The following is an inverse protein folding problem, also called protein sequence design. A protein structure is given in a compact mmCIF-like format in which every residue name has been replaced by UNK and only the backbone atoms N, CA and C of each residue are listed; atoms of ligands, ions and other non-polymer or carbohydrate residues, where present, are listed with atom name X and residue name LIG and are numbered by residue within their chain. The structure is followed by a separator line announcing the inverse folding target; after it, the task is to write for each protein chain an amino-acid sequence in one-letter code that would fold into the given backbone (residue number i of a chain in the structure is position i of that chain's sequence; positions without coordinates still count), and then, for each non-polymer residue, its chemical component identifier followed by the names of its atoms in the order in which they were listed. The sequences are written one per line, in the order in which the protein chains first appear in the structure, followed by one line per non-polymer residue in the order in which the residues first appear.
data_IF_946613177151
#
_entry.id   IF_946613177151
#
_cell.length_a   1.000
_cell.length_b   1.000
_cell.length_c   1.000
_cell.angle_alpha   90.00
_cell.angle_beta   90.00
_cell.angle_gamma   90.00
#
_symmetry.space_group_name_H-M   'P 1'
#
loop_
_entity.id
_entity.type
_entity.pdbx_description
1 polymer ?
#
# COMPACT_ATOMS: atom_id res chain seq x y z
N UNK A 1 -9.00 -6.38 23.35
CA UNK A 1 -8.80 -7.96 24.57
C UNK A 1 -9.30 -9.13 24.22
N UNK A 2 -10.43 -9.52 23.31
CA UNK A 2 -10.92 -10.63 22.51
C UNK A 2 -9.53 -11.46 21.49
N UNK A 3 -8.60 -10.81 20.80
CA UNK A 3 -8.03 -11.74 20.52
C UNK A 3 -6.90 -12.18 20.99
N UNK A 4 -6.71 -11.26 22.52
CA UNK A 4 -5.27 -12.03 23.28
C UNK A 4 -6.06 -12.68 24.17
N UNK A 5 -7.27 -13.01 23.93
CA UNK A 5 -7.62 -14.37 24.92
C UNK A 5 -8.03 -15.76 24.10
N UNK A 6 -8.41 -15.40 22.69
CA UNK A 6 -8.97 -16.38 22.05
C UNK A 6 -8.06 -16.56 20.31
N UNK A 7 -7.49 -15.71 20.27
CA UNK A 7 -6.69 -15.70 18.65
C UNK A 7 -5.74 -16.57 19.15
N UNK A 8 -5.01 -17.54 18.52
CA UNK A 8 -4.24 -18.26 18.10
C UNK A 8 -2.63 -17.42 18.31
N UNK A 9 -1.60 -17.23 19.20
CA UNK A 9 -0.71 -17.07 19.18
C UNK A 9 0.10 -16.05 18.46
N UNK A 10 -0.11 -16.80 16.93
CA UNK A 10 0.82 -16.68 15.96
C UNK A 10 0.03 -16.34 14.70
N UNK A 11 -1.62 -15.64 15.25
CA UNK A 11 -1.99 -14.81 14.11
C UNK A 11 -1.96 -14.00 13.75
N UNK A 12 -2.19 -13.59 12.54
CA UNK A 12 -1.61 -12.68 11.21
C UNK A 12 -2.88 -11.47 11.52
N UNK A 13 -2.82 -10.55 12.03
CA UNK A 13 -3.50 -9.28 12.02
C UNK A 13 -3.70 -7.87 10.77
N UNK A 14 -4.40 -7.93 10.29
CA UNK A 14 -4.48 -6.85 9.18
C UNK A 14 -5.81 -6.15 9.46
N UNK A 15 -5.31 -4.68 9.90
CA UNK A 15 -6.34 -3.72 9.92
C UNK A 15 -6.48 -2.98 8.76
N UNK A 16 -8.06 -2.82 7.92
CA UNK A 16 -8.31 -1.95 7.35
C UNK A 16 -9.20 -0.49 7.58
N UNK A 17 -10.01 -0.86 9.07
CA UNK A 17 -10.80 0.09 9.31
C UNK A 17 -9.91 1.49 9.30
N UNK A 18 -10.28 2.77 9.57
CA UNK A 18 -9.65 3.50 9.48
C UNK A 18 -10.09 4.06 10.60
N UNK A 19 -8.66 4.93 11.63
CA UNK A 19 -7.47 5.10 11.09
C UNK A 19 -6.26 3.83 11.72
N UNK A 20 -6.64 3.38 10.05
CA UNK A 20 -5.91 2.18 10.02
C UNK A 20 -4.25 1.66 10.94
N UNK A 21 -3.40 2.71 11.11
CA UNK A 21 -2.11 2.62 11.95
C UNK A 21 -2.74 2.88 13.05
N UNK A 22 -3.09 3.76 13.87
CA UNK A 22 -3.38 3.89 15.17
C UNK A 22 -4.47 2.45 15.58
N UNK A 23 -5.69 1.98 14.52
CA UNK A 23 -6.21 1.27 15.09
C UNK A 23 -5.42 -0.25 15.27
N UNK A 24 -4.34 -0.76 14.18
CA UNK A 24 -3.55 -1.95 14.46
C UNK A 24 -2.66 -1.76 15.42
N UNK A 25 -2.26 -0.24 15.98
CA UNK A 25 -1.09 0.18 17.21
C UNK A 25 -2.14 -0.11 18.52
N UNK A 26 -3.21 -0.08 18.62
CA UNK A 26 -3.73 -0.01 19.57
C UNK A 26 -4.68 -1.87 20.28
N UNK A 27 -4.73 -2.07 19.12
CA UNK A 27 -4.87 -3.25 18.70
C UNK A 27 -3.46 -4.72 19.44
N UNK A 28 -2.28 -3.90 18.83
CA UNK A 28 -1.12 -4.82 19.33
C UNK A 28 -0.79 -4.73 20.75
N UNK A 29 -1.68 -3.14 21.59
CA UNK A 29 -1.05 -3.16 22.79
C UNK A 29 -2.31 -3.66 23.79
N UNK A 30 -3.49 -4.07 23.06
CA UNK A 30 -4.33 -4.57 24.02
C UNK A 30 -4.27 -6.21 23.45
N UNK A 31 -3.02 -6.92 23.00
CA UNK A 31 -3.10 -8.26 22.80
C UNK A 31 -1.84 -8.52 22.97
N UNK A 32 -0.82 -8.69 24.21
CA UNK A 32 0.40 -8.44 24.50
C UNK A 32 1.02 -10.04 24.24
N UNK A 33 -0.11 -11.19 24.72
CA UNK A 33 0.18 -12.63 23.93
C UNK A 33 0.99 -12.62 22.61
N UNK A 34 0.34 -11.64 21.49
CA UNK A 34 0.17 -11.82 20.25
C UNK A 34 1.38 -10.87 19.77
N UNK A 35 2.64 -11.92 19.05
CA UNK A 35 4.31 -10.60 18.23
C UNK A 35 3.67 -9.50 17.82
N UNK A 36 4.24 -8.51 17.61
CA UNK A 36 4.01 -6.74 17.63
C UNK A 36 3.93 -6.75 15.94
N UNK A 37 4.95 -7.72 15.97
CA UNK A 37 4.97 -8.12 14.09
C UNK A 37 3.73 -8.40 13.62
N UNK A 38 3.17 -8.95 14.16
CA UNK A 38 1.73 -9.56 13.63
C UNK A 38 1.04 -8.68 13.20
N UNK A 39 1.21 -7.86 13.99
CA UNK A 39 -0.19 -6.05 13.93
C UNK A 39 0.42 -5.31 12.30
N UNK A 40 -0.40 -5.60 11.44
CA UNK A 40 -0.50 -4.96 10.18
C UNK A 40 -1.77 -3.39 10.07
N UNK A 41 -1.24 -2.28 9.47
CA UNK A 41 -2.12 -2.04 9.00
C UNK A 41 -2.46 -1.66 7.60
N UNK A 42 -3.00 -1.67 6.78
CA UNK A 42 -3.33 -1.74 4.82
C UNK A 42 -2.74 -0.18 4.48
N UNK A 43 -1.59 -0.23 4.00
CA UNK A 43 -1.37 0.68 3.06
C UNK A 43 -1.32 0.30 1.40
N UNK A 44 -1.58 -1.00 1.44
CA UNK A 44 -1.84 -1.64 0.30
C UNK A 44 -2.16 -1.24 -0.75
N UNK A 45 -3.48 -0.90 -0.33
CA UNK A 45 -4.44 0.12 -1.58
C UNK A 45 -3.67 1.20 -2.38
N UNK A 46 -2.75 2.27 -1.52
CA UNK A 46 -1.94 3.55 -1.61
C UNK A 46 -0.97 2.88 -2.70
N UNK A 47 -0.27 1.92 -2.36
CA UNK A 47 0.95 1.42 -3.33
C UNK A 47 0.31 0.45 -4.50
N UNK A 48 -1.20 -0.14 -4.31
CA UNK A 48 -1.54 -0.07 -5.99
C UNK A 48 -2.17 0.77 -6.64
N UNK A 49 -2.43 2.24 -5.74
CA UNK A 49 -2.96 3.20 -6.53
C UNK A 49 -1.68 4.38 -7.58
N UNK A 50 -0.37 4.10 -6.41
CA UNK A 50 0.77 4.93 -6.90
C UNK A 50 1.59 3.88 -8.01
N UNK A 51 1.23 2.61 -8.10
CA UNK A 51 1.58 1.50 -9.15
C UNK A 51 1.31 1.95 -10.54
N UNK A 52 -0.43 1.92 -10.23
CA UNK A 52 -1.36 2.49 -11.17
C UNK A 52 -1.01 4.12 -12.02
N UNK A 53 -0.56 4.85 -11.26
CA UNK A 53 -0.37 6.13 -11.69
C UNK A 53 0.88 6.22 -12.46
N UNK A 54 2.01 5.81 -11.45
CA UNK A 54 3.14 5.29 -12.61
C UNK A 54 2.70 4.64 -14.00
N UNK A 55 2.26 3.88 -13.96
CA UNK A 55 2.64 3.05 -14.98
C UNK A 55 1.64 3.58 -16.06
N UNK A 56 0.61 4.09 -15.99
CA UNK A 56 -0.20 5.32 -16.73
C UNK A 56 0.69 6.53 -17.22
N UNK A 57 1.42 6.53 -16.45
CA UNK A 57 2.59 7.99 -17.26
C UNK A 57 3.87 7.30 -18.25
N UNK A 58 3.94 6.40 -17.67
CA UNK A 58 4.61 5.29 -18.81
C UNK A 58 4.52 4.69 -19.87
N UNK A 59 3.17 4.08 -19.76
CA UNK A 59 2.41 3.73 -21.19
C UNK A 59 3.04 2.35 -21.05
N UNK A 60 2.92 1.62 -19.65
CA UNK A 60 3.12 0.24 -19.88
C UNK A 60 1.89 -0.82 -18.32
N UNK A 61 2.17 -1.97 -18.76
CA UNK A 61 1.21 -2.41 -17.81
C UNK A 61 1.39 -2.49 -16.14
N UNK A 62 0.33 -2.05 -15.46
CA UNK A 62 0.54 -2.15 -13.80
C UNK A 62 1.86 -3.16 -13.63
N UNK A 63 1.74 -4.69 -13.97
CA UNK A 63 2.45 -5.46 -13.67
C UNK A 63 4.04 -5.47 -14.13
N UNK A 64 4.54 -4.88 -14.77
CA UNK A 64 5.48 -4.08 -15.03
C UNK A 64 6.22 -2.79 -14.38
N UNK A 65 5.05 -2.44 -13.26
CA UNK A 65 5.71 -1.86 -11.80
C UNK A 65 6.23 -2.30 -10.99
N UNK A 66 7.48 -2.28 -10.57
CA UNK A 66 7.65 -2.78 -8.88
C UNK A 66 8.24 -1.51 -8.24
N UNK A 67 8.37 -2.11 -6.67
CA UNK A 67 9.13 -1.60 -5.60
C UNK A 67 8.56 -0.56 -5.43
N UNK A 68 7.51 0.33 -6.10
CA UNK A 68 6.90 1.75 -5.35
C UNK A 68 6.19 1.26 -4.06
N UNK A 69 7.06 2.27 -2.87
CA UNK A 69 6.76 1.55 -1.45
C UNK A 69 5.88 3.71 -0.82
N UNK A 70 5.17 2.81 -0.25
CA UNK A 70 4.39 4.15 0.73
C UNK A 70 5.29 4.26 2.22
N UNK A 71 5.47 4.99 2.40
CA UNK A 71 5.62 5.54 4.02
C UNK A 71 5.12 6.25 4.50
N UNK A 72 4.76 6.06 6.06
CA UNK A 72 3.67 6.61 6.92
C UNK A 72 2.30 6.62 7.29
N UNK A 73 1.34 7.53 7.41
CA UNK A 73 0.41 6.95 8.16
C UNK A 73 -0.95 6.58 6.51
N UNK A 74 -1.92 5.77 6.68
CA UNK A 74 -3.19 5.77 5.68
C UNK A 74 -3.88 6.69 5.86
N UNK A 75 -3.35 7.93 5.07
CA UNK A 75 -4.23 9.04 5.04
C UNK A 75 -3.83 9.90 4.44
N UNK A 76 -3.73 11.31 3.99
CA UNK A 76 -3.25 12.38 3.27
C UNK A 76 -2.06 12.72 3.22
N UNK A 77 -1.51 11.98 4.47
CA UNK A 77 -0.05 12.25 4.81
C UNK A 77 0.77 11.32 4.73
N UNK A 78 0.19 10.52 3.91
CA UNK A 78 1.27 9.30 3.33
C UNK A 78 2.10 10.05 1.98
N UNK A 79 3.12 8.95 2.02
CA UNK A 79 4.16 9.50 0.89
C UNK A 79 4.51 8.17 -0.01
N UNK A 80 3.69 8.61 -1.16
CA UNK A 80 4.15 7.75 -2.51
C UNK A 80 5.56 7.74 -2.92
N UNK A 81 6.60 6.91 -2.65
CA UNK A 81 7.92 6.88 -2.76
C UNK A 81 8.24 6.05 -4.35
N UNK A 82 8.19 6.95 -5.34
CA UNK A 82 8.86 6.07 -6.78
C UNK A 82 10.60 5.70 -6.80
N UNK A 83 11.17 6.36 -5.56
CA UNK A 83 12.37 6.25 -5.63
C UNK A 83 13.15 4.79 -5.91
N UNK A 84 12.73 4.20 -5.41
CA UNK A 84 13.15 2.88 -5.91
C UNK A 84 12.53 1.75 -6.79
N UNK A 85 11.11 2.19 -6.86
CA UNK A 85 10.71 1.96 -8.24
C UNK A 85 11.06 1.15 -9.27
N UNK A 86 10.98 0.23 -10.02
CA UNK A 86 11.36 -0.04 -11.40
C UNK A 86 10.47 -0.75 -11.99
N UNK A 87 10.24 -0.18 -13.47
CA UNK A 87 9.73 -0.71 -14.54
C UNK A 87 10.51 -1.52 -15.46
N UNK A 88 9.58 -2.16 -16.14
CA UNK A 88 10.31 -2.95 -17.48
C UNK A 88 9.76 -2.25 -18.39
N UNK A 89 10.44 -1.88 -19.33
CA UNK A 89 9.50 -1.44 -20.68
C UNK A 89 10.89 -2.15 -22.37
N UNK A 90 9.86 -3.05 -22.83
CA UNK A 90 10.53 -4.06 -23.99
C UNK A 90 11.31 -4.95 -23.57
N UNK A 91 10.61 -5.12 -22.24
CA UNK A 91 11.24 -6.26 -21.29
C UNK A 91 13.12 -5.40 -21.02
N UNK A 92 13.24 -4.72 -20.75
CA UNK A 92 14.65 -3.98 -19.97
C UNK A 92 13.95 -3.44 -18.51
N UNK A 93 15.05 -3.49 -17.69
CA UNK A 93 14.25 -3.03 -16.41
C UNK A 93 14.72 -1.27 -16.13
N UNK A 94 14.25 -0.36 -16.18
CA UNK A 94 14.80 0.84 -15.60
C UNK A 94 13.95 1.56 -14.37
N UNK A 95 15.16 2.48 -13.35
CA UNK A 95 14.54 2.94 -12.66
C UNK A 95 13.01 3.71 -13.35
N UNK A 96 12.00 3.93 -12.29
CA UNK A 96 11.20 5.02 -12.60
C UNK A 96 11.58 6.54 -12.38
N UNK A 97 12.33 6.72 -11.85
CA UNK A 97 12.63 8.18 -11.81
C UNK A 97 13.16 8.47 -13.25
N UNK A 98 14.32 7.63 -13.75
CA UNK A 98 14.51 7.87 -14.78
C UNK A 98 13.63 7.59 -16.40
N UNK A 99 12.86 6.86 -16.27
CA UNK A 99 11.86 6.61 -17.26
C UNK A 99 10.77 7.57 -17.06
N UNK A 100 10.67 8.31 -16.63
CA UNK A 100 9.48 9.65 -15.78
C UNK A 100 10.21 10.48 -16.39
N UNK A 101 11.81 10.73 -16.08
CA UNK A 101 12.29 11.96 -16.11
C UNK A 101 11.69 13.19 -16.30
N UNK A 102 10.92 13.60 -14.95
CA UNK A 102 9.98 14.53 -14.49
C UNK A 102 9.93 14.61 -13.37
N UNK A 103 10.83 15.70 -12.61
CA UNK A 103 11.17 15.54 -11.10
C UNK A 103 9.61 16.55 -10.50
N UNK A 104 9.54 17.12 -11.06
CA UNK A 104 8.21 18.14 -10.69
C UNK A 104 6.90 17.30 -10.57
N UNK A 105 6.89 16.73 -11.79
CA UNK A 105 5.84 15.55 -11.42
C UNK A 105 5.64 14.29 -10.60
N UNK A 106 6.93 13.73 -10.23
CA UNK A 106 6.91 13.23 -9.32
C UNK A 106 6.83 13.51 -7.84
N UNK A 107 7.52 14.19 -7.16
CA UNK A 107 7.76 15.17 -5.85
C UNK A 107 5.96 15.85 -5.74
N UNK A 108 5.52 16.20 -7.03
CA UNK A 108 4.12 17.45 -6.31
C UNK A 108 2.56 16.40 -7.37
N UNK A 109 2.67 16.52 -8.44
CA UNK A 109 1.22 15.79 -9.14
C UNK A 109 0.95 14.34 -8.87
N UNK A 110 2.58 13.27 -8.64
CA UNK A 110 2.15 12.44 -8.46
C UNK A 110 1.60 11.96 -7.07
N UNK A 111 2.34 12.30 -6.17
CA UNK A 111 1.88 12.38 -4.67
C UNK A 111 0.52 13.00 -4.16
N UNK A 112 0.15 14.15 -4.83
CA UNK A 112 -0.92 14.89 -4.39
C UNK A 112 -2.01 14.00 -4.71
N UNK A 113 -2.12 13.05 -6.50
CA UNK A 113 -2.85 12.53 -7.17
C UNK A 113 -3.56 10.97 -6.44
N UNK A 114 -2.21 10.29 -5.56
CA UNK A 114 -2.28 9.72 -4.70
C UNK A 114 -3.25 9.66 -3.56
N UNK A 115 -2.15 10.13 -2.86
CA UNK A 115 -3.16 10.83 -1.80
C UNK A 115 -5.14 11.77 -1.71
N UNK A 116 -4.90 11.55 -2.92
CA UNK A 116 -6.46 12.43 -3.06
C UNK A 116 -7.10 11.63 -3.84
N UNK A 117 -6.94 10.24 -4.21
CA UNK A 117 -7.46 9.18 -5.12
C UNK A 117 -8.60 8.74 -4.36
N UNK A 118 -8.50 8.56 -2.99
CA UNK A 118 -10.04 7.84 -2.23
C UNK A 118 -11.27 8.68 -2.51
N UNK A 119 -11.00 10.36 -2.73
CA UNK A 119 -11.91 11.29 -2.72
C UNK A 119 -12.58 11.12 -4.22
N UNK A 120 -10.90 11.04 -4.95
CA UNK A 120 -12.01 11.33 -6.27
C UNK A 120 -12.81 10.41 -6.64
N UNK A 121 -12.48 8.74 -6.24
CA UNK A 121 -13.45 7.55 -6.57
C UNK A 121 -14.68 7.88 -5.76
N UNK A 122 -15.14 8.61 -5.06
CA UNK A 122 -15.96 9.04 -3.86
C UNK A 122 -16.96 9.81 -4.97
N UNK A 123 -16.45 10.88 -5.49
CA UNK A 123 -16.68 11.74 -6.42
C UNK A 123 -17.39 11.34 -7.72
N UNK A 124 -17.06 10.36 -8.04
CA UNK A 124 -17.21 10.23 -9.14
C UNK A 124 -17.94 8.79 -9.36
N UNK A 125 -18.21 8.23 -8.08
CA UNK A 125 -19.11 7.01 -8.21
C UNK A 125 -20.80 7.31 -7.09
N UNK A 126 -20.11 8.16 -6.23
CA UNK A 126 -20.96 8.70 -5.15
C UNK A 126 -20.85 6.98 -4.07
N UNK A 127 -19.75 6.57 -4.17
CA UNK A 127 -19.59 5.01 -3.24
C UNK A 127 -18.10 5.22 -3.06
N UNK A 128 -17.97 4.60 -1.67
CA UNK A 128 -16.63 3.97 -1.72
C UNK A 128 -15.80 3.32 -2.57
N UNK A 129 -14.37 3.14 -2.19
CA UNK A 129 -13.32 2.07 -3.36
C UNK A 129 -13.66 0.71 -2.67
N UNK A 130 -14.94 0.19 -2.23
CA UNK A 130 -14.54 -1.05 -1.55
C UNK A 130 -14.13 -2.21 -2.48
N UNK A 131 -14.50 -2.39 -3.64
CA UNK A 131 -13.55 -3.57 -4.29
C UNK A 131 -12.11 -3.72 -4.12
N UNK A 132 -11.18 -2.21 -4.68
CA UNK A 132 -10.06 -2.13 -4.74
C UNK A 132 -9.79 -1.98 -3.49
N UNK A 133 -10.51 -1.92 -2.78
CA UNK A 133 -10.03 -1.94 -0.69
C UNK A 133 -10.03 -3.34 -0.34
N UNK A 134 -11.06 -4.37 -0.85
CA UNK A 134 -11.07 -5.31 -0.47
C UNK A 134 -9.95 -6.52 -1.60
N UNK A 135 -9.51 -5.83 -2.68
CA UNK A 135 -8.75 -6.39 -3.66
C UNK A 135 -7.07 -6.06 -2.81
N UNK A 136 -7.17 -4.78 -2.40
CA UNK A 136 -5.83 -4.44 -1.68
C UNK A 136 -5.61 -5.37 -0.38
N UNK A 137 -6.61 -5.50 0.82
CA UNK A 137 -6.48 -6.67 1.49
C UNK A 137 -5.93 -7.83 1.46
N UNK A 138 -6.68 -8.43 0.30
CA UNK A 138 -7.05 -9.32 -0.27
C UNK A 138 -4.38 -9.83 -0.67
N UNK A 139 -4.76 -8.95 -1.54
CA UNK A 139 -2.89 -8.68 -2.09
C UNK A 139 -2.20 -8.86 -0.41
N UNK A 140 -2.50 -7.92 0.18
CA UNK A 140 -1.80 -8.00 1.31
C UNK A 140 -1.16 -9.15 2.23
N UNK A 141 -2.75 -9.55 2.48
CA UNK A 141 -2.95 -11.22 3.31
C UNK A 141 -1.83 -11.86 1.88
N UNK A 142 -1.84 -12.10 1.18
CA UNK A 142 -1.87 -13.33 -0.13
C UNK A 142 0.24 -12.94 0.07
N UNK A 143 0.55 -12.02 -0.38
CA UNK A 143 1.89 -11.84 -0.17
C UNK A 143 2.99 -12.01 1.14
N UNK A 144 2.04 -11.70 1.99
CA UNK A 144 2.29 -11.99 3.68
C UNK A 144 2.46 -13.45 3.99
N UNK A 145 1.81 -14.37 3.16
CA UNK A 145 1.35 -15.74 4.03
C UNK A 145 2.09 -16.22 2.39
N UNK A 146 2.58 -16.03 1.56
CA UNK A 146 3.20 -16.76 0.43
C UNK A 146 4.57 -16.07 -0.11
N UNK A 147 4.27 -14.84 0.32
CA UNK A 147 6.23 -14.14 0.41
C UNK A 147 5.68 -13.44 -1.38
N UNK A 148 6.49 -12.58 -1.54
CA UNK A 148 6.68 -11.58 -2.43
C UNK A 148 7.41 -11.85 -3.61
N UNK A 149 8.48 -12.68 -3.64
CA UNK A 149 9.33 -13.10 -4.52
C UNK A 149 10.20 -11.72 -4.46
N UNK A 150 10.38 -11.30 -5.78
CA UNK A 150 11.52 -10.39 -5.99
C UNK A 150 11.12 -9.20 -5.97
N UNK A 151 9.71 -8.81 -5.55
CA UNK A 151 8.88 -7.57 -5.20
C UNK A 151 9.14 -7.26 -3.98
N UNK A 152 9.15 -5.50 -3.93
CA UNK A 152 8.67 -5.38 -2.39
C UNK A 152 7.47 -4.61 -2.19
N UNK A 153 6.44 -4.97 -1.08
CA UNK A 153 5.05 -4.18 -0.76
C UNK A 153 5.15 -3.54 0.59
N UNK A 154 4.43 -2.72 0.31
CA UNK A 154 4.10 -1.89 1.56
C UNK A 154 2.91 -2.24 2.41
N UNK A 155 3.52 -2.15 3.60
CA UNK A 155 2.71 -2.73 5.07
C UNK A 155 2.80 -1.79 6.21
N UNK A 156 2.05 -0.79 7.08
CA UNK A 156 2.57 -0.33 8.09
C UNK A 156 2.27 -1.58 9.01
N UNK A 157 3.30 -1.54 9.73
CA UNK A 157 4.12 -2.42 10.82
C UNK A 157 4.47 -1.47 12.31
N UNK A 158 3.92 -2.63 13.47
CA UNK A 158 4.32 -1.57 14.65
C UNK A 158 5.88 -1.86 15.07
#
# INVERSE_FOLDING_TARGET
QAMDKVARKDVKVLVVGNPANTNALICSKYAPSIPKENFTAMTRLDQNRAQSQLAAKIGVPVKDVKNVIIWGNHSSTQFPDPANAIVTVGGVQKPVPVAINDEEYLKGTFVSTVQKRGAAVIAARKMSSALSAAKAASDHMRDWFLGTGDRWVSMGVV
#
